data_IF_586699564444
#
_entry.id   IF_586699564444
#
_cell.length_a   1.000
_cell.length_b   1.000
_cell.length_c   1.000
_cell.angle_alpha   90.00
_cell.angle_beta   90.00
_cell.angle_gamma   90.00
#
_symmetry.space_group_name_H-M   'P 1'
#
loop_
_entity.id
_entity.type
_entity.pdbx_description
1 polymer ?
#
# COMPACT_ATOMS: atom_id res chain seq x y z
N UNK A 1 -26.72 -4.95 -6.61
CA UNK A 1 -25.47 -4.02 -7.57
C UNK A 1 -24.39 -4.95 -8.17
N UNK A 2 -24.24 -4.88 -8.96
CA UNK A 2 -22.79 -5.56 -9.46
C UNK A 2 -21.70 -4.35 -9.88
N UNK A 3 -20.78 -4.68 -9.49
CA UNK A 3 -19.79 -3.35 -9.67
C UNK A 3 -19.26 -3.26 -11.25
N UNK A 4 -19.57 -1.93 -11.47
CA UNK A 4 -19.22 -1.62 -12.83
C UNK A 4 -17.50 -2.04 -13.64
N UNK A 5 -17.14 -2.26 -12.42
CA UNK A 5 -16.10 -2.57 -12.84
C UNK A 5 -15.55 -3.47 -12.06
N UNK A 6 -14.40 -4.66 -12.36
CA UNK A 6 -13.53 -5.06 -11.22
C UNK A 6 -12.46 -5.21 -11.80
N UNK A 7 -11.37 -4.62 -10.92
CA UNK A 7 -9.79 -5.29 -11.20
C UNK A 7 -9.04 -6.18 -10.36
N UNK A 8 -8.85 -7.16 -11.12
CA UNK A 8 -8.27 -8.42 -9.91
C UNK A 8 -6.60 -8.27 -10.17
N UNK A 9 -5.81 -7.71 -8.97
CA UNK A 9 -4.41 -7.44 -8.78
C UNK A 9 -3.62 -8.85 -9.20
N UNK A 10 -2.58 -8.35 -10.23
CA UNK A 10 -1.72 -9.75 -10.69
C UNK A 10 -0.78 -8.96 -11.42
N UNK A 11 0.43 -10.46 -11.38
CA UNK A 11 1.87 -10.53 -10.93
C UNK A 11 2.19 -11.01 -12.00
N UNK A 12 2.91 -10.55 -12.85
CA UNK A 12 3.40 -11.42 -14.28
C UNK A 12 1.92 -11.91 -14.73
N UNK A 13 1.20 -12.08 -14.95
CA UNK A 13 0.02 -12.16 -15.85
C UNK A 13 -0.59 -13.37 -14.63
N UNK A 14 -0.28 -13.39 -13.19
CA UNK A 14 -1.48 -14.40 -12.88
C UNK A 14 -2.01 -13.40 -12.02
N UNK A 15 -3.21 -13.64 -11.22
CA UNK A 15 -3.89 -13.21 -10.07
C UNK A 15 -3.11 -13.35 -9.07
N UNK A 16 -2.92 -12.26 -7.56
CA UNK A 16 -2.17 -12.68 -6.88
C UNK A 16 -3.13 -13.96 -5.82
N UNK A 17 -2.55 -14.71 -5.73
CA UNK A 17 -3.45 -15.47 -4.55
C UNK A 17 -3.83 -14.82 -3.39
N UNK A 18 -5.04 -15.99 -3.17
CA UNK A 18 -5.47 -15.75 -1.58
C UNK A 18 -5.07 -16.91 -0.97
N UNK A 19 -4.44 -16.33 0.08
CA UNK A 19 -5.52 -15.10 1.52
C UNK A 19 -4.88 -13.94 0.44
N UNK A 20 -5.53 -12.91 0.28
CA UNK A 20 -5.28 -11.34 0.11
C UNK A 20 -6.28 -10.80 0.76
N UNK A 21 -6.17 -9.97 2.10
CA UNK A 21 -6.80 -8.90 2.72
C UNK A 21 -6.35 -7.58 2.43
N UNK A 22 -6.74 -7.18 0.79
CA UNK A 22 -6.86 -5.79 0.73
C UNK A 22 -7.16 -5.10 1.46
N UNK A 23 -6.56 -3.65 1.87
CA UNK A 23 -7.40 -3.03 3.16
C UNK A 23 -7.59 -1.62 2.84
N UNK A 24 -6.13 -1.08 3.16
CA UNK A 24 -5.90 0.43 2.75
C UNK A 24 -5.38 0.47 1.76
N UNK A 25 -6.36 1.76 0.67
CA UNK A 25 -6.27 2.63 -0.25
C UNK A 25 -6.15 3.83 -0.40
N UNK A 26 -4.99 4.21 -1.87
CA UNK A 26 -4.75 5.32 -1.94
C UNK A 26 -5.14 6.05 -3.87
N UNK A 27 -5.95 7.27 -3.76
CA UNK A 27 -5.72 6.96 -5.46
C UNK A 27 -5.07 8.49 -5.55
N UNK A 28 -3.92 8.43 -6.46
CA UNK A 28 -3.31 10.15 -7.32
C UNK A 28 -3.71 10.24 -8.22
N UNK A 29 -4.34 11.12 -8.50
CA UNK A 29 -5.14 11.48 -10.00
C UNK A 29 -3.84 12.41 -10.17
N UNK A 30 -3.31 12.86 -9.99
CA UNK A 30 -2.23 13.04 -10.78
C UNK A 30 -1.43 12.23 -11.68
N UNK A 31 -0.95 11.31 -11.04
CA UNK A 31 -0.02 10.07 -12.04
C UNK A 31 -1.38 8.46 -12.34
N UNK A 32 -2.59 9.03 -12.36
CA UNK A 32 -3.48 7.81 -12.63
C UNK A 32 -3.50 6.45 -11.14
N UNK A 33 -2.51 6.91 -10.54
CA UNK A 33 -2.20 5.38 -9.47
C UNK A 33 -2.62 5.27 -8.27
N UNK A 34 -3.32 3.86 -8.34
CA UNK A 34 -3.87 3.24 -7.28
C UNK A 34 -2.96 2.36 -6.03
N UNK A 35 -2.50 2.83 -5.24
CA UNK A 35 -1.85 1.94 -4.09
C UNK A 35 -2.88 1.52 -3.36
N UNK A 36 -2.57 -0.05 -2.94
CA UNK A 36 -3.46 -0.69 -2.30
C UNK A 36 -2.41 -1.52 -1.10
N UNK A 37 -2.44 -1.77 0.29
CA UNK A 37 -2.18 -2.38 1.02
C UNK A 37 -2.92 -3.55 1.27
N UNK A 38 -2.07 -4.83 1.17
CA UNK A 38 -2.51 -6.24 1.59
C UNK A 38 -2.25 -6.85 3.31
N UNK A 39 -3.50 -6.89 4.08
CA UNK A 39 -2.78 -7.26 5.29
C UNK A 39 -2.46 -8.36 5.21
N UNK A 40 -2.48 -9.62 4.16
CA UNK A 40 -1.95 -10.78 4.63
C UNK A 40 -2.67 -11.50 6.07
N UNK A 41 -2.28 -12.51 6.22
CA UNK A 41 -3.02 -13.17 7.53
C UNK A 41 -2.68 -12.15 8.77
N UNK A 42 -4.05 -12.09 9.64
CA UNK A 42 -4.18 -11.11 10.70
C UNK A 42 -3.09 -11.80 11.57
N UNK A 43 -2.73 -12.76 11.42
CA UNK A 43 -2.10 -13.69 12.82
C UNK A 43 -0.94 -13.82 12.03
N UNK A 44 -0.16 -12.88 10.99
CA UNK A 44 0.93 -12.84 10.27
C UNK A 44 1.64 -11.65 10.49
N UNK A 45 3.46 -11.56 11.33
CA UNK A 45 3.25 -9.87 11.18
C UNK A 45 4.65 -10.06 10.01
N UNK A 46 5.06 -10.95 9.38
CA UNK A 46 5.66 -10.89 7.98
C UNK A 46 5.25 -11.04 6.46
N UNK A 47 3.63 -11.00 6.81
CA UNK A 47 3.06 -11.53 5.33
C UNK A 47 2.72 -10.03 4.42
N UNK A 48 2.29 -9.37 4.88
CA UNK A 48 1.66 -8.10 4.88
C UNK A 48 2.56 -7.43 3.35
N UNK A 49 2.19 -6.59 2.69
CA UNK A 49 2.46 -6.45 0.85
C UNK A 49 1.66 -4.86 1.02
N UNK A 50 1.99 -4.07 -0.04
CA UNK A 50 1.93 -3.27 -0.59
C UNK A 50 1.71 -3.01 -2.00
N UNK A 51 0.92 -3.01 -3.27
CA UNK A 51 0.84 -3.15 -4.36
C UNK A 51 0.54 -1.46 -4.89
N UNK A 52 1.36 -1.61 -6.44
CA UNK A 52 0.56 -0.15 -6.81
C UNK A 52 0.08 -0.37 -8.03
N UNK A 53 -0.74 0.04 -8.75
CA UNK A 53 -1.36 0.13 -10.50
C UNK A 53 -1.04 1.16 -10.79
N UNK A 54 -0.51 1.11 -12.22
CA UNK A 54 -0.89 2.28 -12.68
C UNK A 54 -1.95 2.59 -13.27
N UNK A 55 -2.04 3.65 -14.28
CA UNK A 55 -3.64 3.26 -15.04
C UNK A 55 -4.39 3.43 -14.58
N UNK A 56 -4.78 3.54 -13.23
CA UNK A 56 -6.22 3.22 -12.75
C UNK A 56 -7.21 3.00 -13.05
N UNK A 57 -7.77 4.37 -13.65
CA UNK A 57 -8.31 5.34 -14.36
C UNK A 57 -8.88 3.86 -15.46
N UNK A 58 -8.05 3.04 -15.94
CA UNK A 58 -8.31 2.07 -17.06
C UNK A 58 -8.27 1.07 -17.03
N UNK A 59 -7.64 0.72 -15.39
CA UNK A 59 -7.38 -0.93 -15.15
C UNK A 59 -8.98 -1.52 -15.10
N UNK A 60 -9.05 -2.91 -15.67
CA UNK A 60 -9.74 -3.75 -15.64
C UNK A 60 -9.93 -5.16 -15.45
N UNK A 61 -10.35 -5.73 -15.15
CA UNK A 61 -10.20 -7.50 -14.71
C UNK A 61 -8.97 -7.76 -14.54
N UNK A 62 -7.89 -8.56 -14.49
CA UNK A 62 -6.76 -9.14 -14.20
C UNK A 62 -5.90 -7.78 -14.42
N UNK A 63 -5.17 -7.56 -13.94
CA UNK A 63 -4.86 -5.82 -14.16
C UNK A 63 -2.49 -6.00 -13.20
N UNK A 64 -2.28 -6.14 -13.65
CA UNK A 64 -0.97 -6.32 -13.09
C UNK A 64 -0.31 -4.92 -12.29
N UNK A 65 0.31 -5.28 -11.33
CA UNK A 65 0.75 -4.42 -10.56
C UNK A 65 2.16 -3.79 -11.11
N UNK A 66 2.06 -2.39 -10.96
CA UNK A 66 3.76 -1.86 -11.02
C UNK A 66 4.90 -2.46 -10.28
N UNK A 67 4.30 -2.18 -8.64
CA UNK A 67 5.22 -2.63 -7.69
C UNK A 67 4.58 -3.05 -6.86
N UNK A 68 5.68 -3.86 -6.19
CA UNK A 68 4.71 -5.24 -5.08
C UNK A 68 5.94 -5.05 -4.39
N UNK A 69 5.68 -4.39 -3.39
CA UNK A 69 6.79 -4.93 -1.57
C UNK A 69 6.01 -5.68 -0.77
N UNK A 70 6.81 -6.91 -0.48
CA UNK A 70 6.71 -8.11 0.58
C UNK A 70 7.74 -8.62 1.12
N UNK A 71 7.84 -9.04 1.69
CA UNK A 71 9.12 -10.08 2.71
C UNK A 71 9.94 -8.99 4.14
N UNK A 72 10.77 -10.00 4.85
CA UNK A 72 10.68 -9.44 5.81
C UNK A 72 12.26 -8.30 6.13
N UNK A 73 12.33 -7.86 5.42
CA UNK A 73 13.00 -6.47 5.23
C UNK A 73 11.68 -5.28 5.57
N UNK A 74 10.80 -5.10 4.34
CA UNK A 74 9.67 -4.31 4.51
C UNK A 74 9.65 -4.15 6.08
N UNK A 75 9.00 -4.62 6.97
CA UNK A 75 8.47 -4.74 8.03
C UNK A 75 6.83 -4.62 8.05
N UNK A 76 6.54 -5.09 6.64
CA UNK A 76 4.77 -5.17 6.41
C UNK A 76 4.47 -6.34 6.93
N UNK A 77 3.67 -6.46 8.20
CA UNK A 77 2.97 -7.48 8.77
C UNK A 77 1.38 -7.62 8.43
N UNK A 78 1.24 -6.21 9.11
CA UNK A 78 -0.43 -5.95 8.77
C UNK A 78 -0.26 -4.38 8.36
N UNK A 79 -0.40 -4.01 7.30
CA UNK A 79 -0.30 -2.60 6.65
C UNK A 79 -1.51 -2.08 6.92
N UNK A 80 -2.45 -2.10 7.63
CA UNK A 80 -3.97 -1.64 7.54
C UNK A 80 -4.58 -0.50 7.09
N UNK A 81 -3.79 0.67 7.25
CA UNK A 81 -3.94 2.07 6.22
C UNK A 81 -2.67 2.52 5.45
N UNK A 82 -2.72 3.12 4.34
CA UNK A 82 -1.70 4.33 4.01
C UNK A 82 -2.32 5.11 3.57
N UNK A 83 -1.38 6.35 3.34
CA UNK A 83 -1.89 7.48 2.83
C UNK A 83 -0.37 8.31 1.85
N UNK A 84 -0.66 8.14 0.96
CA UNK A 84 0.02 9.15 -0.24
C UNK A 84 -0.07 10.25 -0.29
N UNK A 85 1.19 11.14 -0.38
CA UNK A 85 1.44 12.29 -0.21
C UNK A 85 2.00 13.26 -1.53
N UNK A 86 2.05 12.30 -2.23
CA UNK A 86 2.43 12.86 -3.85
C UNK A 86 3.89 12.65 -4.25
N UNK A 87 4.67 12.08 -3.34
CA UNK A 87 6.25 11.28 -3.15
C UNK A 87 6.24 10.37 -2.31
N UNK A 88 5.58 10.62 -0.92
CA UNK A 88 6.09 9.56 -0.35
C UNK A 88 4.66 8.64 0.06
N UNK A 89 5.02 7.45 0.25
CA UNK A 89 3.46 6.64 0.89
C UNK A 89 4.18 6.59 2.61
N UNK A 90 3.01 6.55 3.29
CA UNK A 90 2.91 6.68 4.80
C UNK A 90 1.88 5.30 4.66
N UNK A 91 2.44 4.74 5.88
CA UNK A 91 1.65 3.21 5.87
C UNK A 91 1.30 3.12 7.68
N UNK A 92 0.54 3.05 7.87
CA UNK A 92 -0.13 2.49 9.17
C UNK A 92 0.04 0.87 9.53
N UNK A 93 1.20 0.60 10.40
CA UNK A 93 1.91 -0.90 10.49
C UNK A 93 1.54 -1.51 11.86
N UNK A 94 0.31 -1.86 11.60
CA UNK A 94 -0.24 -2.33 13.09
C UNK A 94 0.44 -3.78 13.93
N UNK A 95 0.62 -4.51 13.48
CA UNK A 95 1.50 -6.08 14.07
C UNK A 95 2.87 -5.69 14.46
N UNK A 96 3.38 -4.66 13.61
CA UNK A 96 5.00 -4.15 14.31
C UNK A 96 4.85 -2.87 14.75
N UNK A 97 3.49 -2.17 15.26
CA UNK A 97 3.73 -1.03 16.05
C UNK A 97 4.62 0.40 15.33
N UNK A 98 4.33 0.20 13.71
CA UNK A 98 5.23 1.32 12.88
C UNK A 98 4.26 2.13 12.85
N UNK A 99 5.04 3.42 12.48
CA UNK A 99 4.52 4.01 10.95
C UNK A 99 5.73 3.79 10.42
N UNK A 100 5.88 3.64 9.44
CA UNK A 100 6.80 3.42 8.09
C UNK A 100 6.00 4.43 6.65
N UNK A 101 7.29 4.51 6.00
CA UNK A 101 7.51 5.92 5.29
C UNK A 101 8.60 5.23 3.77
N UNK A 102 7.51 4.63 2.75
CA UNK A 102 8.05 4.65 1.75
C UNK A 102 8.57 5.81 0.51
N UNK A 103 9.40 6.04 0.12
CA UNK A 103 10.02 7.39 -0.89
C UNK A 103 9.98 6.70 -1.83
N UNK A 104 9.56 7.15 -3.09
CA UNK A 104 9.59 7.47 -4.26
C UNK A 104 8.50 6.20 -4.55
N UNK A 105 7.33 5.65 -4.01
CA UNK A 105 6.71 4.14 -4.22
C UNK A 105 6.40 3.84 -5.81
N UNK A 106 5.99 4.74 -6.15
CA UNK A 106 5.38 4.98 -7.79
C UNK A 106 6.25 4.37 -8.84
N UNK A 107 7.78 4.99 -8.45
CA UNK A 107 8.93 4.61 -9.62
C UNK A 107 9.34 3.84 -8.51
N UNK A 108 9.13 2.69 -7.40
CA UNK A 108 10.13 1.74 -7.13
C UNK A 108 10.23 0.31 -7.57
N UNK A 109 11.64 -0.27 -7.78
CA UNK A 109 11.54 -1.42 -8.12
C UNK A 109 10.69 -2.21 -7.28
N UNK A 110 9.66 -2.79 -6.05
CA UNK A 110 9.61 -3.25 -5.18
C UNK A 110 10.46 -4.61 -5.02
N UNK A 111 9.88 -5.36 -4.34
CA UNK A 111 10.76 -6.47 -3.92
C UNK A 111 10.66 -6.14 -2.03
N UNK A 112 11.44 -6.90 -1.85
CA UNK A 112 12.26 -7.45 -0.22
C UNK A 112 12.73 -6.04 -0.12
N UNK A 113 12.44 -4.87 0.06
CA UNK A 113 13.40 -3.66 0.24
C UNK A 113 12.68 -3.10 1.51
N UNK A 114 13.61 -2.28 2.35
CA UNK A 114 13.32 -1.87 3.82
C UNK A 114 12.28 -0.39 3.42
N UNK A 115 11.69 0.01 4.20
CA UNK A 115 11.29 1.20 4.45
C UNK A 115 12.06 2.42 4.47
N UNK A 116 11.94 3.92 3.90
CA UNK A 116 12.76 4.80 4.02
C UNK A 116 13.28 5.66 5.23
N UNK A 117 11.81 5.22 5.99
CA UNK A 117 11.73 5.79 7.61
C UNK A 117 11.06 4.64 8.47
N UNK A 118 11.14 4.98 9.53
CA UNK A 118 10.31 4.00 10.80
C UNK A 118 9.73 4.77 11.85
N UNK A 119 8.66 4.81 12.37
CA UNK A 119 8.26 5.78 13.29
C UNK A 119 7.86 4.58 14.31
N UNK A 120 8.09 4.34 15.52
CA UNK A 120 7.15 3.53 16.46
C UNK A 120 5.73 4.67 16.81
N UNK A 121 5.07 3.96 16.72
CA UNK A 121 3.46 3.55 17.29
C UNK A 121 2.59 2.93 17.61
N UNK A 122 1.87 2.77 18.56
CA UNK A 122 1.61 1.12 19.32
C UNK A 122 0.45 1.25 18.37
N UNK A 123 0.34 0.15 17.69
CA UNK A 123 -0.63 -0.18 16.67
C UNK A 123 -2.05 0.33 16.05
N UNK A 124 -0.95 1.55 15.23
CA UNK A 124 -1.44 2.49 14.22
C UNK A 124 -2.50 1.29 13.58
N UNK A 125 -3.61 2.05 13.39
CA UNK A 125 -4.83 1.24 12.46
C UNK A 125 -5.30 2.77 11.42
N UNK A 126 -4.49 4.08 11.37
CA UNK A 126 -4.55 4.71 10.48
C UNK A 126 -4.04 5.94 10.01
N UNK A 127 -3.74 6.42 8.95
CA UNK A 127 -2.54 7.45 8.58
C UNK A 127 -3.11 8.44 8.07
N UNK A 128 -3.09 9.74 8.42
CA UNK A 128 -3.64 10.68 7.88
C UNK A 128 -2.44 11.83 7.81
N UNK A 129 -2.50 12.41 6.36
CA UNK A 129 -1.51 13.78 6.18
C UNK A 129 -2.44 14.89 6.31
N UNK A 130 -1.71 15.93 7.01
CA UNK A 130 -2.31 17.45 7.45
C UNK A 130 -1.92 17.93 6.37
N UNK A 131 -2.61 19.16 5.30
CA UNK A 131 -2.13 19.38 3.95
C UNK A 131 -1.38 20.66 5.42
N UNK A 132 -0.30 21.05 4.92
CA UNK A 132 0.31 22.20 5.67
C UNK A 132 -0.42 23.91 5.78
N UNK A 133 -0.99 24.12 4.63
CA UNK A 133 -1.94 24.92 4.95
C UNK A 133 -3.40 25.08 6.02
N UNK A 134 -3.22 23.96 6.66
CA UNK A 134 -3.95 23.53 8.10
C UNK A 134 -3.18 23.63 9.52
N UNK A 135 -2.07 23.88 8.74
CA UNK A 135 -1.44 23.69 10.27
C UNK A 135 -0.92 25.24 10.68
N UNK A 136 -0.54 26.09 9.61
CA UNK A 136 0.07 27.54 10.45
C UNK A 136 -1.10 27.86 11.39
N UNK A 137 -0.62 27.80 12.54
CA UNK A 137 -1.23 28.66 13.69
C UNK A 137 0.31 29.44 14.18
#
# INVERSE_FOLDING_TARGET
DTADRIITPAIGGLAIAAPSNLHGIDYDFASDALIVSDVGSAADATDGKIYVLNNAGLASGLTNVAVNISGDNSALGNPVDIMYSGQHLYVAEKSNNLVLRFDNILNSAGGNIAADASFAFTAPESVAIIPLYLTNR
#
